data_IF_055009029050
#
_entry.id   IF_055009029050
#
_cell.length_a   1.000
_cell.length_b   1.000
_cell.length_c   1.000
_cell.angle_alpha   90.00
_cell.angle_beta   90.00
_cell.angle_gamma   90.00
#
_symmetry.space_group_name_H-M   'P 1'
#
loop_
_entity.id
_entity.type
_entity.pdbx_description
1 polymer ?
#
# COMPACT_ATOMS: atom_id res chain seq x y z
N UNK A 1 -27.91 -4.36 26.10
CA UNK A 1 -26.47 -3.98 26.46
C UNK A 1 -25.99 -4.29 24.63
N UNK A 2 -26.77 -4.54 23.64
CA UNK A 2 -26.27 -4.95 22.11
C UNK A 2 -26.24 -3.79 21.53
N UNK A 3 -27.25 -3.19 21.52
CA UNK A 3 -26.63 -1.65 20.51
C UNK A 3 -25.86 -0.60 20.78
N UNK A 4 -25.28 -0.81 21.56
CA UNK A 4 -23.98 0.05 21.82
C UNK A 4 -23.06 -0.18 20.97
N UNK A 5 -22.19 -1.46 21.06
CA UNK A 5 -21.20 -2.26 20.28
C UNK A 5 -21.72 -2.62 18.94
N UNK A 6 -22.69 -2.44 18.45
CA UNK A 6 -22.95 -2.23 17.00
C UNK A 6 -22.16 -0.90 16.22
N UNK A 7 -22.61 0.40 16.64
CA UNK A 7 -22.37 1.48 16.68
C UNK A 7 -20.88 2.15 17.03
N UNK A 8 -20.57 1.71 18.05
CA UNK A 8 -19.17 1.86 18.27
C UNK A 8 -17.82 0.97 17.05
N UNK A 9 -18.54 -0.13 16.81
CA UNK A 9 -17.71 -1.17 15.42
C UNK A 9 -17.81 -0.56 13.87
N UNK A 10 -19.19 0.11 13.87
CA UNK A 10 -18.97 0.92 12.24
C UNK A 10 -18.15 1.74 12.68
N UNK A 11 -18.22 2.66 13.49
CA UNK A 11 -17.48 4.12 13.58
C UNK A 11 -16.13 3.57 13.37
N UNK A 12 -15.76 2.24 14.39
CA UNK A 12 -14.13 1.66 14.11
C UNK A 12 -13.94 0.86 13.11
N UNK A 13 -14.61 0.28 12.18
CA UNK A 13 -14.66 -0.61 11.17
C UNK A 13 -14.45 0.69 9.94
N UNK A 14 -15.37 1.68 9.80
CA UNK A 14 -14.87 3.19 9.00
C UNK A 14 -13.23 3.88 9.42
N UNK A 15 -12.75 3.34 10.19
CA UNK A 15 -11.62 4.18 10.25
C UNK A 15 -10.54 3.08 9.64
N UNK A 16 -10.57 1.94 10.08
CA UNK A 16 -9.67 1.35 10.03
C UNK A 16 -9.11 0.29 8.29
N UNK A 17 -10.54 1.02 7.33
CA UNK A 17 -10.70 0.64 6.05
C UNK A 17 -9.27 1.32 5.30
N UNK A 18 -9.16 3.09 5.51
CA UNK A 18 -8.43 3.46 4.98
C UNK A 18 -6.86 3.40 5.20
N UNK A 19 -6.56 2.90 6.35
CA UNK A 19 -5.57 2.94 7.01
C UNK A 19 -4.95 1.33 6.29
N UNK A 20 -5.79 0.47 6.10
CA UNK A 20 -5.44 -1.05 5.58
C UNK A 20 -4.71 -0.49 4.03
N UNK A 21 -5.36 0.58 3.10
CA UNK A 21 -4.81 1.12 2.31
C UNK A 21 -3.61 1.76 2.14
N UNK A 22 -3.51 2.74 2.94
CA UNK A 22 -2.32 2.65 3.24
C UNK A 22 -1.43 2.37 3.74
N UNK A 23 -1.38 1.37 4.47
CA UNK A 23 -0.20 0.00 4.80
C UNK A 23 0.05 -0.80 3.48
N UNK A 24 -1.06 -0.98 3.08
CA UNK A 24 -0.71 -1.49 1.48
C UNK A 24 -0.12 -1.06 0.60
N UNK A 25 -0.41 0.44 0.62
CA UNK A 25 0.40 1.31 -0.42
C UNK A 25 1.87 1.75 -0.05
N UNK A 26 2.53 1.34 0.72
CA UNK A 26 3.73 1.43 1.26
C UNK A 26 4.02 -0.05 0.48
N UNK A 27 3.72 -0.92 1.91
CA UNK A 27 4.08 -2.08 0.90
C UNK A 27 4.51 -2.19 -0.73
N UNK A 28 3.44 -1.61 -1.15
CA UNK A 28 4.03 -1.89 -2.57
C UNK A 28 5.20 -1.20 -3.20
N UNK A 29 5.17 0.64 -2.52
CA UNK A 29 6.22 1.44 -2.72
C UNK A 29 7.66 0.48 -2.32
N UNK A 30 8.11 -0.06 -1.28
CA UNK A 30 8.34 -1.06 -0.78
C UNK A 30 9.00 -1.81 -1.27
N UNK A 31 8.26 -3.09 -2.03
CA UNK A 31 8.24 -4.12 -2.92
C UNK A 31 8.56 -3.24 -4.27
N UNK A 32 8.23 -2.30 -4.93
CA UNK A 32 8.91 -1.78 -5.74
C UNK A 32 9.93 -1.59 -5.98
N UNK A 33 10.65 -0.73 -5.18
CA UNK A 33 11.92 -0.36 -4.74
C UNK A 33 12.69 -1.46 -4.71
N UNK A 34 12.40 -2.60 -3.88
CA UNK A 34 12.91 -4.16 -3.98
C UNK A 34 13.36 -4.13 -5.06
N UNK A 35 12.11 -4.28 -6.07
CA UNK A 35 12.14 -4.95 -7.08
C UNK A 35 13.00 -3.85 -8.49
N UNK A 36 13.11 -2.87 -8.41
CA UNK A 36 14.01 -1.84 -8.98
C UNK A 36 15.55 -1.93 -8.68
N UNK A 37 16.18 -2.10 -7.51
CA UNK A 37 17.24 -1.85 -6.49
C UNK A 37 18.11 -3.30 -6.40
N UNK A 38 16.88 -4.26 -6.32
CA UNK A 38 17.85 -5.92 -5.78
C UNK A 38 18.63 -6.32 -7.02
N UNK A 39 18.97 -5.90 -7.90
CA UNK A 39 19.79 -6.18 -9.15
C UNK A 39 20.69 -5.52 -8.73
N UNK A 40 20.94 -4.42 -8.09
CA UNK A 40 22.02 -3.75 -8.06
C UNK A 40 22.73 -3.85 -6.69
N UNK A 41 22.01 -4.43 -5.63
CA UNK A 41 22.48 -4.73 -4.54
C UNK A 41 23.14 -5.93 -4.43
N UNK A 42 22.85 -6.46 -5.65
CA UNK A 42 23.59 -7.79 -5.66
C UNK A 42 22.71 -8.95 -4.51
N UNK A 43 21.60 -8.49 -4.11
CA UNK A 43 20.46 -9.65 -3.77
C UNK A 43 19.75 -10.64 -3.91
N UNK A 44 20.28 -11.06 -4.87
CA UNK A 44 19.72 -12.39 -5.71
C UNK A 44 19.96 -12.04 -7.28
N UNK A 45 20.33 -13.62 -7.63
CA UNK A 45 20.57 -14.00 -8.68
C UNK A 45 18.48 -14.09 -9.19
N UNK A 46 17.93 -13.50 -9.70
CA UNK A 46 16.41 -13.79 -9.64
C UNK A 46 16.51 -14.49 -11.26
N UNK A 47 15.11 -15.47 -11.67
CA UNK A 47 15.23 -16.18 -12.41
C UNK A 47 14.17 -15.43 -13.39
N UNK A 48 13.75 -13.93 -13.27
CA UNK A 48 12.94 -12.94 -14.00
C UNK A 48 14.04 -12.09 -14.79
N UNK A 49 13.85 -12.02 -16.14
CA UNK A 49 14.27 -10.70 -16.89
C UNK A 49 14.64 -9.39 -16.30
N UNK A 50 16.23 -8.54 -15.89
CA UNK A 50 16.04 -7.28 -15.64
C UNK A 50 14.90 -6.08 -16.07
N UNK A 51 15.02 -6.47 -17.55
CA UNK A 51 13.97 -5.58 -18.10
C UNK A 51 12.46 -5.59 -17.44
N UNK A 52 11.73 -7.05 -16.99
CA UNK A 52 10.32 -7.58 -16.64
C UNK A 52 10.33 -7.22 -14.82
N UNK A 53 11.76 -7.15 -14.63
CA UNK A 53 11.34 -6.69 -13.01
C UNK A 53 11.56 -5.50 -12.46
N UNK A 54 12.50 -4.42 -13.68
CA UNK A 54 12.12 -2.87 -13.64
C UNK A 54 10.77 -2.78 -13.73
N UNK A 55 9.92 -3.30 -15.12
CA UNK A 55 8.58 -2.99 -15.13
C UNK A 55 7.56 -3.03 -14.07
N UNK A 56 7.84 -4.30 -13.74
CA UNK A 56 6.91 -4.77 -12.14
C UNK A 56 7.33 -3.66 -10.99
N UNK A 57 8.54 -2.85 -11.08
CA UNK A 57 8.61 -2.01 -10.12
C UNK A 57 8.06 -1.05 -10.00
N UNK A 58 8.49 -0.12 -11.44
CA UNK A 58 7.73 1.11 -11.87
C UNK A 58 6.36 0.71 -11.47
N UNK A 59 5.82 -0.51 -12.05
CA UNK A 59 3.82 -0.87 -11.86
C UNK A 59 3.58 -0.45 -10.49
N UNK A 60 4.24 -1.31 -9.27
CA UNK A 60 4.16 -1.59 -8.22
C UNK A 60 4.28 -0.10 -7.28
N UNK A 61 5.33 0.86 -7.77
CA UNK A 61 5.68 2.11 -7.64
C UNK A 61 4.12 3.09 -7.78
N UNK A 62 4.33 3.19 -9.11
CA UNK A 62 3.22 3.60 -9.59
C UNK A 62 1.59 3.43 -8.78
N UNK A 63 1.19 2.01 -8.62
CA UNK A 63 0.26 1.89 -7.41
C UNK A 63 0.03 2.12 -6.78
N UNK A 64 1.35 1.75 -5.62
CA UNK A 64 1.55 2.34 -4.71
C UNK A 64 1.34 3.22 -4.25
N UNK A 65 2.12 4.56 -4.93
CA UNK A 65 1.81 6.08 -4.69
C UNK A 65 0.19 5.97 -4.96
N UNK A 66 -0.54 5.83 -5.77
CA UNK A 66 -2.08 6.23 -5.77
C UNK A 66 -2.44 5.72 -4.71
N UNK A 67 -1.88 4.42 -4.10
CA UNK A 67 -2.80 3.94 -3.13
C UNK A 67 -2.87 4.59 -1.55
N UNK A 68 -1.34 5.02 -1.21
CA UNK A 68 -0.75 6.22 -0.30
C UNK A 68 -1.37 7.26 -0.06
N UNK A 69 -1.71 8.22 -1.56
CA UNK A 69 -2.40 9.20 -1.84
C UNK A 69 -4.13 9.00 -1.70
N UNK A 70 -4.63 7.99 -1.78
CA UNK A 70 -6.08 7.58 -1.16
C UNK A 70 -5.94 7.82 -0.25
N UNK A 71 -5.51 6.93 0.32
CA UNK A 71 -5.44 6.26 1.83
C UNK A 71 -5.24 7.88 2.60
N UNK A 72 -4.48 8.59 2.15
CA UNK A 72 -3.95 10.09 3.10
C UNK A 72 -5.49 10.91 2.82
N UNK A 73 -5.78 10.81 1.26
CA UNK A 73 -6.95 11.40 1.40
C UNK A 73 -8.11 11.08 2.07
N UNK A 74 -8.33 9.78 2.31
CA UNK A 74 -9.56 9.50 2.64
C UNK A 74 -9.45 9.68 4.18
N UNK A 75 -8.10 9.66 4.76
CA UNK A 75 -8.26 9.67 6.60
C UNK A 75 -8.13 11.11 6.84
N UNK A 76 -7.66 11.99 5.94
CA UNK A 76 -7.27 13.24 6.07
C UNK A 76 -8.53 14.34 5.90
N UNK A 77 -9.10 14.16 4.54
CA UNK A 77 -10.22 14.56 4.10
C UNK A 77 -11.80 14.45 4.25
N UNK A 78 -11.63 13.35 4.61
CA UNK A 78 -13.01 12.60 5.23
C UNK A 78 -13.28 12.71 6.39
N UNK A 79 -13.42 14.02 6.95
CA UNK A 79 -12.94 14.33 8.58
C UNK A 79 -14.30 15.79 8.94
N UNK A 80 -14.79 16.39 7.57
CA UNK A 80 -16.31 17.11 7.72
C UNK A 80 -17.14 16.68 7.13
#
# INVERSE_FOLDING_TARGET
>A
MEMQDEQTNGLRENRYRPMGELIRGIFFILFGLFAIFAQKLGLGEFRISPQWMLVLGIVLMLYGIFRVYNGIRKLFFNRN
#
